data_IF_739401893000
#
_entry.id   IF_739401893000
#
_cell.length_a   1.000
_cell.length_b   1.000
_cell.length_c   1.000
_cell.angle_alpha   90.00
_cell.angle_beta   90.00
_cell.angle_gamma   90.00
#
_symmetry.space_group_name_H-M   'P 1'
#
loop_
_entity.id
_entity.type
_entity.pdbx_description
1 polymer ?
#
# COMPACT_ATOMS: atom_id res chain seq x y z
N UNK A 1 -13.45 -0.36 -6.37
CA UNK A 1 -12.85 -1.30 -6.22
C UNK A 1 -12.42 -1.24 -4.50
N UNK A 2 -12.18 -2.43 -3.86
CA UNK A 2 -11.56 -2.31 -2.38
C UNK A 2 -10.17 -2.63 -2.71
N UNK A 3 -9.65 -1.91 -1.98
CA UNK A 3 -7.95 -2.62 -1.59
C UNK A 3 -7.64 -2.53 0.04
N UNK A 4 -6.66 -3.25 0.20
CA UNK A 4 -6.13 -3.37 1.64
C UNK A 4 -4.69 -3.33 1.91
N UNK A 5 -3.62 -2.26 2.96
CA UNK A 5 -2.74 -2.37 2.75
C UNK A 5 -2.08 -3.19 4.16
N UNK A 6 -1.20 -4.12 3.82
CA UNK A 6 -0.38 -5.05 4.68
C UNK A 6 0.81 -4.65 5.04
N UNK A 7 1.70 -4.41 6.05
CA UNK A 7 2.89 -4.54 6.24
C UNK A 7 3.70 -5.43 5.93
N UNK A 8 4.59 -5.30 5.41
CA UNK A 8 5.46 -6.19 4.89
C UNK A 8 6.05 -7.02 5.69
N UNK A 9 5.67 -7.52 6.56
CA UNK A 9 6.54 -8.49 7.83
C UNK A 9 6.21 -10.14 6.92
N UNK A 10 6.75 -11.23 7.38
CA UNK A 10 6.39 -12.68 7.02
C UNK A 10 5.17 -13.13 6.61
N UNK A 11 4.33 -12.37 7.31
CA UNK A 11 2.60 -12.87 7.21
C UNK A 11 1.96 -11.80 6.65
N UNK A 12 2.14 -10.30 6.78
CA UNK A 12 1.67 -9.59 6.13
C UNK A 12 0.23 -9.11 7.69
N UNK A 13 0.58 -8.18 8.32
CA UNK A 13 0.04 -7.58 8.94
C UNK A 13 -1.24 -6.63 8.15
N UNK A 14 -2.72 -6.77 8.01
CA UNK A 14 -3.51 -5.68 7.93
C UNK A 14 -3.69 -4.83 8.61
N UNK A 15 -3.14 -3.38 7.99
CA UNK A 15 -2.89 -1.83 8.67
C UNK A 15 -4.48 -0.87 8.42
N UNK A 16 -4.68 -1.26 6.80
CA UNK A 16 -5.63 -0.82 6.36
C UNK A 16 -6.29 -0.97 5.71
N UNK A 17 -7.94 -1.04 5.66
CA UNK A 17 -8.76 -0.72 4.13
C UNK A 17 -9.05 0.37 3.61
N UNK A 18 -9.33 0.57 2.25
CA UNK A 18 -9.66 1.73 1.68
C UNK A 18 -10.98 1.03 1.30
N UNK A 19 -12.15 1.98 1.31
CA UNK A 19 -13.00 1.93 0.58
C UNK A 19 -13.35 1.86 -1.05
N UNK A 20 -14.24 1.14 -1.49
CA UNK A 20 -14.66 1.25 -3.01
C UNK A 20 -13.36 2.44 -3.93
N UNK A 21 -12.53 2.61 -4.47
CA UNK A 21 -11.91 3.56 -4.89
C UNK A 21 -11.93 3.10 -6.30
N UNK A 22 -11.95 4.43 -7.19
CA UNK A 22 -11.87 4.21 -8.80
C UNK A 22 -10.06 3.72 -9.57
N UNK A 23 -9.93 2.69 -8.78
CA UNK A 23 -8.57 2.46 -9.82
C UNK A 23 -7.27 1.96 -9.26
N UNK A 24 -6.24 2.17 -9.40
CA UNK A 24 -5.39 1.61 -9.08
C UNK A 24 -4.06 3.00 -8.95
N UNK A 25 -4.38 3.86 -9.41
CA UNK A 25 -3.75 5.68 -9.34
C UNK A 25 -4.48 5.99 -8.15
N UNK A 26 -5.85 5.84 -7.87
CA UNK A 26 -6.71 6.27 -6.83
C UNK A 26 -6.22 5.24 -5.37
N UNK A 27 -5.68 4.00 -5.80
CA UNK A 27 -5.38 3.27 -4.60
C UNK A 27 -4.26 3.52 -4.27
N UNK A 28 -3.04 3.99 -4.84
CA UNK A 28 -2.21 4.31 -4.51
C UNK A 28 -2.06 5.52 -3.82
N UNK A 29 -2.70 6.87 -4.72
CA UNK A 29 -2.77 7.47 -3.69
C UNK A 29 -3.13 7.78 -2.36
N UNK A 30 -4.20 6.79 -2.19
CA UNK A 30 -4.67 6.42 -0.62
C UNK A 30 -3.58 5.94 0.03
N UNK A 31 -3.46 4.65 -0.21
CA UNK A 31 -1.94 4.55 0.30
C UNK A 31 -1.21 5.33 0.62
N UNK A 32 -0.49 6.00 -0.35
CA UNK A 32 0.72 6.92 -0.22
C UNK A 32 0.23 8.01 0.91
N UNK A 33 -1.50 8.69 1.13
CA UNK A 33 -1.72 9.51 2.34
C UNK A 33 -1.74 8.51 3.42
N UNK A 34 -1.66 7.34 3.57
CA UNK A 34 -2.13 6.95 4.55
C UNK A 34 -0.44 6.50 5.39
N UNK A 35 0.27 6.27 4.53
CA UNK A 35 1.99 5.97 4.72
C UNK A 35 2.71 7.33 5.39
N UNK A 36 2.20 8.86 4.87
CA UNK A 36 2.50 9.96 5.13
C UNK A 36 2.56 9.96 6.51
N UNK A 37 1.38 9.69 6.76
CA UNK A 37 0.83 10.04 8.15
C UNK A 37 1.10 8.51 9.14
N UNK A 38 1.12 7.83 9.11
CA UNK A 38 1.45 6.35 9.76
C UNK A 38 2.83 6.13 9.85
N UNK A 39 2.97 5.24 8.65
CA UNK A 39 4.59 4.35 8.42
C UNK A 39 5.99 5.35 9.00
N UNK A 40 6.57 4.52 9.73
CA UNK A 40 7.98 4.09 10.14
C UNK A 40 8.71 3.19 9.29
N UNK A 41 9.42 3.64 8.34
CA UNK A 41 9.90 3.45 7.25
C UNK A 41 10.49 1.76 7.21
N UNK A 42 9.27 1.36 6.97
CA UNK A 42 8.78 0.00 6.63
C UNK A 42 8.30 0.01 4.98
N UNK A 43 8.02 -1.50 4.69
CA UNK A 43 7.27 -1.96 3.34
C UNK A 43 6.30 -2.40 3.76
N UNK A 44 5.44 -2.00 2.74
CA UNK A 44 3.86 -2.36 2.50
C UNK A 44 3.30 -2.85 1.14
N UNK A 45 2.60 -3.64 1.43
CA UNK A 45 1.88 -4.54 0.40
C UNK A 45 0.55 -3.48 0.30
N UNK A 46 0.22 -3.17 -0.97
CA UNK A 46 -1.32 -2.20 -1.33
C UNK A 46 -1.54 -3.69 -2.18
N UNK A 47 -2.75 -4.51 -1.48
CA UNK A 47 -3.64 -5.75 -2.63
C UNK A 47 -5.11 -5.00 -2.62
N UNK A 48 -5.40 -5.34 -3.95
CA UNK A 48 -6.79 -4.77 -4.50
C UNK A 48 -7.28 -6.21 -3.62
N UNK A 49 -8.65 -6.14 -3.13
CA UNK A 49 -9.87 -7.34 -2.87
C UNK A 49 -9.94 -8.48 -4.41
N UNK A 50 -9.50 -8.10 -5.32
CA UNK A 50 -9.51 -8.94 -6.23
C UNK A 50 -8.24 -9.78 -7.04
N UNK A 51 -8.49 -10.25 -8.41
CA UNK A 51 -7.10 -11.12 -8.91
C UNK A 51 -6.04 -10.28 -9.78
N UNK A 52 -5.69 -8.88 -9.13
CA UNK A 52 -5.00 -8.14 -9.83
C UNK A 52 -3.53 -8.22 -8.92
N UNK A 53 -2.19 -7.52 -9.26
CA UNK A 53 -0.85 -7.51 -9.12
C UNK A 53 -0.93 -6.80 -7.83
N UNK A 54 -0.19 -7.15 -6.71
CA UNK A 54 0.09 -6.74 -5.49
C UNK A 54 0.99 -5.40 -5.84
N UNK A 55 1.01 -4.33 -5.37
CA UNK A 55 2.01 -3.37 -5.11
C UNK A 55 2.71 -2.91 -4.25
N UNK A 56 3.92 -3.44 -4.27
CA UNK A 56 5.02 -2.25 -2.92
C UNK A 56 5.37 -1.24 -3.49
N UNK A 57 4.78 -0.61 -1.73
CA UNK A 57 5.09 0.21 -1.31
C UNK A 57 6.21 0.44 -0.20
N UNK A 58 7.40 1.68 -0.24
CA UNK A 58 7.95 1.57 0.61
C UNK A 58 7.72 3.10 0.95
N UNK A 59 8.10 3.23 2.77
CA UNK A 59 8.61 5.09 2.90
C UNK A 59 9.93 4.73 3.22
N UNK A 60 10.90 5.19 2.81
CA UNK A 60 12.16 5.50 3.61
C UNK A 60 12.50 6.34 4.57
N UNK A 61 13.57 5.98 5.12
CA UNK A 61 14.18 7.03 6.65
C UNK A 61 13.72 8.67 6.03
N UNK A 62 14.56 8.77 4.80
CA UNK A 62 14.73 10.56 4.07
C UNK A 62 12.99 10.97 3.80
N UNK A 63 11.82 9.90 4.16
CA UNK A 63 10.43 10.47 3.74
C UNK A 63 9.96 10.22 2.21
N UNK A 64 11.16 9.92 1.41
CA UNK A 64 10.75 9.69 0.13
C UNK A 64 10.09 8.44 0.24
N UNK A 65 8.85 8.34 -1.07
CA UNK A 65 7.86 7.06 -0.67
C UNK A 65 8.27 6.58 -2.51
N UNK A 66 7.99 5.21 -2.56
CA UNK A 66 8.03 4.66 -3.91
C UNK A 66 7.01 3.50 -4.04
N UNK A 67 6.18 3.51 -5.00
CA UNK A 67 5.42 2.24 -5.54
C UNK A 67 6.05 1.61 -6.83
N UNK A 68 6.10 0.32 -6.73
CA UNK A 68 6.81 -0.39 -7.00
C UNK A 68 5.94 -2.06 -7.76
N UNK A 69 5.07 -2.22 -8.83
CA UNK A 69 4.37 -3.06 -9.52
C UNK A 69 5.04 -4.33 -9.01
N UNK A 70 4.47 -5.95 -8.15
CA UNK A 70 5.39 -6.89 -8.39
C UNK A 70 4.13 -8.08 -8.88
N UNK A 71 4.84 -8.83 -9.29
CA UNK A 71 4.85 -9.99 -10.51
C UNK A 71 4.31 -11.22 -9.67
#
# INVERSE_FOLDING_TARGET
>A
MEYRLLRGDAEGALVARSESLDGELAAVTWARSWLEQHADHDRYRLEPSGCHHPILMVRTVAGNWYAIPQK
#
